data_IF_815198564822
#
_entry.id   IF_815198564822
#
_cell.length_a   1.000
_cell.length_b   1.000
_cell.length_c   1.000
_cell.angle_alpha   90.00
_cell.angle_beta   90.00
_cell.angle_gamma   90.00
#
_symmetry.space_group_name_H-M   'P 1'
#
loop_
_entity.id
_entity.type
_entity.pdbx_description
1 polymer ?
#
# COMPACT_ATOMS: atom_id res chain seq x y z
N UNK A 1 -9.51 -5.78 -2.04
CA UNK A 1 -8.65 -6.58 -2.97
C UNK A 1 -7.38 -5.71 -3.95
N UNK A 2 -6.01 -6.27 -4.48
CA UNK A 2 -5.43 -5.30 -5.28
C UNK A 2 -6.14 -5.54 -6.47
N UNK A 3 -5.81 -4.57 -7.41
CA UNK A 3 -5.88 -4.56 -8.91
C UNK A 3 -4.91 -3.98 -9.49
N UNK A 4 -4.05 -4.49 -10.63
CA UNK A 4 -3.15 -3.87 -11.14
C UNK A 4 -3.52 -3.40 -12.93
N UNK A 5 -2.85 -2.33 -13.18
CA UNK A 5 -3.46 -1.83 -14.60
C UNK A 5 -2.98 -2.28 -15.80
N UNK A 6 -3.49 -3.76 -16.11
CA UNK A 6 -2.79 -4.56 -17.07
C UNK A 6 -4.01 -5.59 -17.41
N UNK A 7 -4.02 -5.76 -18.79
CA UNK A 7 -4.87 -6.88 -19.65
C UNK A 7 -4.43 -7.76 -20.58
N UNK A 8 -4.85 -9.18 -20.89
CA UNK A 8 -4.32 -9.33 -21.99
C UNK A 8 -4.18 -9.26 -23.22
N UNK A 9 -3.41 -8.72 -24.06
CA UNK A 9 -3.36 -8.57 -25.03
C UNK A 9 -3.94 -6.45 -25.38
N UNK A 10 -3.65 -5.93 -24.15
CA UNK A 10 -3.63 -4.90 -24.52
C UNK A 10 -2.09 -4.25 -22.90
N UNK A 11 -1.59 -5.18 -22.06
CA UNK A 11 -0.67 -4.47 -21.42
C UNK A 11 -1.42 -3.83 -20.41
N UNK A 12 -0.74 -2.50 -20.21
CA UNK A 12 -0.80 -1.43 -19.63
C UNK A 12 -1.65 0.03 -19.99
N UNK A 13 -1.98 -0.75 -20.88
CA UNK A 13 -2.75 0.62 -22.20
C UNK A 13 -4.21 -0.03 -22.16
N UNK A 14 -4.89 0.46 -21.13
CA UNK A 14 -6.39 0.26 -21.23
C UNK A 14 -7.54 1.31 -21.67
N UNK A 15 -8.53 0.94 -21.99
CA UNK A 15 -9.44 1.84 -22.70
C UNK A 15 -10.29 2.68 -21.20
N UNK A 16 -10.94 3.06 -21.35
CA UNK A 16 -11.94 3.74 -20.21
C UNK A 16 -13.27 2.59 -20.25
N UNK A 17 -13.55 2.02 -21.61
CA UNK A 17 -14.38 1.27 -21.07
C UNK A 17 -13.59 -0.47 -20.47
N UNK A 18 -12.54 -1.03 -21.03
CA UNK A 18 -11.78 -1.84 -19.95
C UNK A 18 -11.79 -1.58 -18.70
N UNK A 19 -11.58 -0.28 -18.31
CA UNK A 19 -11.72 0.46 -16.67
C UNK A 19 -12.89 0.05 -16.36
N UNK A 20 -13.88 0.57 -16.95
CA UNK A 20 -15.51 0.23 -16.38
C UNK A 20 -15.91 -1.51 -16.23
N UNK A 21 -15.45 -1.71 -17.25
CA UNK A 21 -15.79 -3.66 -16.70
C UNK A 21 -14.87 -3.97 -15.56
N UNK A 22 -13.17 -3.90 -15.59
CA UNK A 22 -12.88 -4.09 -14.54
C UNK A 22 -14.03 -3.35 -12.48
N UNK A 23 -14.29 -2.50 -12.99
CA UNK A 23 -14.99 -1.80 -11.69
C UNK A 23 -16.49 -2.57 -11.64
N UNK A 24 -16.95 -2.87 -12.71
CA UNK A 24 -17.77 -4.27 -12.61
C UNK A 24 -17.59 -5.12 -11.78
N UNK A 25 -16.61 -6.00 -12.32
CA UNK A 25 -16.29 -7.20 -12.07
C UNK A 25 -16.08 -6.89 -10.87
N UNK A 26 -15.42 -5.62 -10.43
CA UNK A 26 -14.89 -5.63 -8.22
C UNK A 26 -16.25 -5.68 -7.65
N UNK A 27 -17.48 -4.91 -8.10
CA UNK A 27 -18.70 -4.73 -7.63
C UNK A 27 -19.34 -5.54 -7.54
N UNK A 28 -19.06 -7.03 -9.25
CA UNK A 28 -20.01 -7.82 -8.66
C UNK A 28 -19.27 -8.87 -7.62
N UNK A 29 -17.76 -9.18 -6.82
CA UNK A 29 -16.94 -9.32 -6.51
C UNK A 29 -17.78 -9.27 -4.64
N UNK A 30 -18.66 -8.24 -4.87
CA UNK A 30 -18.76 -7.54 -3.69
C UNK A 30 -17.38 -6.60 -2.90
N UNK A 31 -16.55 -6.56 -3.38
CA UNK A 31 -15.30 -6.06 -2.82
C UNK A 31 -15.68 -4.03 -2.61
N UNK A 32 -15.29 -3.46 -1.45
CA UNK A 32 -15.20 -2.24 -1.78
C UNK A 32 -14.18 -1.44 -0.92
N UNK A 33 -13.38 -2.36 -0.91
CA UNK A 33 -11.87 -1.67 -0.54
C UNK A 33 -10.70 -2.37 -2.00
N UNK A 34 -9.98 -1.37 -2.42
CA UNK A 34 -9.11 -1.27 -3.72
C UNK A 34 -7.55 -1.62 -3.38
N UNK A 35 -6.81 -2.05 -3.42
CA UNK A 35 -5.04 -1.40 -3.48
C UNK A 35 -4.81 -1.29 -4.73
N UNK A 36 -4.46 -0.52 -5.69
CA UNK A 36 -3.62 0.26 -6.95
C UNK A 36 -2.73 -0.31 -6.72
N UNK A 37 -2.43 -1.41 -7.39
CA UNK A 37 -1.02 -2.41 -7.12
C UNK A 37 -0.18 -1.88 -8.29
N UNK A 38 1.06 -1.57 -8.35
CA UNK A 38 2.10 -1.07 -7.56
C UNK A 38 2.48 0.19 -7.81
N UNK A 39 1.68 1.04 -8.64
CA UNK A 39 2.15 2.40 -9.14
C UNK A 39 0.77 3.09 -9.41
N UNK A 40 0.76 4.45 -9.97
CA UNK A 40 -0.03 5.48 -10.24
C UNK A 40 -0.85 4.63 -11.12
N UNK A 41 -2.70 4.56 -10.95
CA UNK A 41 -3.46 4.13 -12.12
C UNK A 41 -3.79 5.03 -12.96
N UNK A 42 -4.61 5.07 -13.99
CA UNK A 42 -5.29 6.27 -14.86
C UNK A 42 -5.81 6.90 -14.22
N UNK A 43 -6.44 8.39 -14.33
CA UNK A 43 -7.12 8.90 -13.79
C UNK A 43 -8.94 8.45 -13.48
N UNK A 44 -9.26 8.16 -14.74
CA UNK A 44 -10.13 7.48 -14.92
C UNK A 44 -10.87 6.36 -13.95
N UNK A 45 -9.86 5.98 -13.60
CA UNK A 45 -10.01 4.46 -12.78
C UNK A 45 -9.82 5.62 -11.36
N UNK A 46 -9.60 6.67 -11.42
CA UNK A 46 -9.93 7.25 -9.21
C UNK A 46 -11.18 7.48 -9.98
N UNK A 47 -11.45 8.06 -10.66
CA UNK A 47 -13.12 8.82 -11.12
C UNK A 47 -13.77 7.58 -11.15
N UNK A 48 -13.77 6.82 -11.43
CA UNK A 48 -14.49 5.43 -10.79
C UNK A 48 -15.02 4.86 -9.88
N UNK A 49 -13.42 5.19 -8.98
CA UNK A 49 -13.16 4.77 -7.43
C UNK A 49 -14.30 5.57 -6.76
N UNK A 50 -14.02 6.90 -7.31
CA UNK A 50 -15.24 8.20 -6.16
C UNK A 50 -16.68 8.13 -6.61
N UNK A 51 -16.90 7.53 -7.91
CA UNK A 51 -18.19 7.24 -8.59
C UNK A 51 -19.11 6.29 -7.71
N UNK A 52 -18.36 5.47 -6.77
CA UNK A 52 -18.89 3.96 -6.80
C UNK A 52 -18.27 3.97 -5.34
N UNK A 53 -17.80 4.96 -4.72
CA UNK A 53 -17.62 4.87 -3.17
C UNK A 53 -16.87 3.91 -2.60
N UNK A 54 -15.74 3.63 -3.39
CA UNK A 54 -14.67 2.73 -3.07
C UNK A 54 -13.61 3.20 -2.36
N UNK A 55 -13.07 2.43 -1.62
CA UNK A 55 -11.67 2.82 -0.62
C UNK A 55 -10.83 2.38 -0.91
N UNK A 56 -9.86 3.66 -1.41
CA UNK A 56 -8.66 3.26 -2.45
C UNK A 56 -7.38 3.47 -1.53
N UNK A 57 -6.30 2.65 -1.92
CA UNK A 57 -4.59 2.55 -1.30
C UNK A 57 -4.05 2.96 -2.56
N UNK A 58 -3.59 4.06 -2.76
CA UNK A 58 -3.13 4.37 -3.62
C UNK A 58 -1.24 4.37 -3.67
N UNK A 59 -0.70 3.86 -4.32
CA UNK A 59 1.11 3.66 -4.14
C UNK A 59 1.79 4.28 -5.22
N UNK A 60 2.69 4.40 -4.78
CA UNK A 60 4.32 4.23 -6.03
C UNK A 60 5.10 3.37 -6.16
N UNK A 61 5.16 3.51 -7.55
CA UNK A 61 6.10 2.09 -8.21
C UNK A 61 7.53 2.00 -7.15
N UNK A 62 8.00 1.71 -6.23
CA UNK A 62 9.31 1.57 -5.02
C UNK A 62 9.37 0.38 -4.82
N UNK A 63 9.55 -0.78 -5.21
CA UNK A 63 9.13 -2.17 -4.72
C UNK A 63 9.96 -3.06 -4.87
N UNK A 64 10.53 -4.10 -4.13
CA UNK A 64 11.58 -4.76 -4.32
C UNK A 64 12.76 -4.66 -3.16
N UNK A 65 13.65 -4.18 -4.13
CA UNK A 65 15.00 -3.12 -3.56
C UNK A 65 15.09 -1.91 -3.47
N UNK A 66 15.44 -1.04 -2.47
CA UNK A 66 16.04 0.11 -2.68
C UNK A 66 17.48 0.85 -3.93
N UNK A 67 16.90 1.28 -4.31
CA UNK A 67 18.63 1.99 -5.61
C UNK A 67 19.17 3.11 -5.08
N UNK A 68 20.45 2.86 -4.78
CA UNK A 68 20.88 4.21 -3.90
C UNK A 68 20.68 5.57 -4.63
N UNK A 69 20.78 5.65 -6.22
CA UNK A 69 20.39 6.52 -7.07
C UNK A 69 18.91 7.09 -7.46
N UNK A 70 18.22 6.37 -6.63
CA UNK A 70 16.64 6.55 -7.10
C UNK A 70 15.72 7.16 -6.00
N UNK A 71 15.96 7.85 -4.78
CA UNK A 71 15.49 8.59 -4.13
C UNK A 71 14.94 10.17 -4.88
N UNK A 72 15.80 10.71 -6.01
CA UNK A 72 14.96 11.95 -6.48
C UNK A 72 13.79 11.14 -7.14
N UNK A 73 13.91 10.41 -8.29
CA UNK A 73 12.72 9.53 -8.54
C UNK A 73 11.50 9.34 -7.95
N UNK A 74 11.97 8.49 -6.43
CA UNK A 74 10.65 7.63 -6.01
C UNK A 74 10.13 8.89 -5.32
N UNK A 75 11.01 10.32 -4.88
CA UNK A 75 10.44 11.50 -4.17
C UNK A 75 9.58 12.26 -5.35
N UNK A 76 9.92 12.28 -6.65
CA UNK A 76 8.95 12.61 -7.55
C UNK A 76 7.86 12.42 -8.05
N UNK A 77 8.08 11.09 -8.03
CA UNK A 77 7.10 10.14 -8.30
C UNK A 77 5.69 10.47 -7.27
N UNK A 78 6.27 10.47 -6.10
CA UNK A 78 5.45 10.40 -4.72
C UNK A 78 4.79 12.15 -4.75
N UNK A 79 5.43 12.79 -4.90
CA UNK A 79 4.93 14.28 -5.12
C UNK A 79 3.62 14.24 -6.51
N UNK A 80 3.93 13.50 -7.34
CA UNK A 80 3.24 13.31 -8.76
C UNK A 80 1.76 12.77 -8.26
N UNK A 81 2.07 11.77 -7.62
CA UNK A 81 0.97 10.82 -7.29
C UNK A 81 -0.19 11.28 -6.47
N UNK A 82 0.02 12.09 -5.32
CA UNK A 82 -0.44 13.11 -4.15
C UNK A 82 -1.21 13.98 -4.68
N UNK A 83 -0.06 14.67 -5.59
CA UNK A 83 -0.53 16.05 -6.22
C UNK A 83 -1.85 16.31 -7.01
N UNK A 84 -1.76 15.05 -7.73
CA UNK A 84 -2.45 14.53 -9.00
C UNK A 84 -3.51 14.18 -8.44
N UNK A 85 -3.38 13.38 -7.67
CA UNK A 85 -4.91 12.88 -7.15
C UNK A 85 -5.50 13.01 -5.32
N UNK A 86 -5.09 14.49 -4.95
CA UNK A 86 -5.36 14.78 -3.88
C UNK A 86 -6.69 15.63 -3.49
N UNK A 87 -7.63 15.32 -4.86
CA UNK A 87 -9.40 15.54 -4.59
C UNK A 87 -9.94 14.40 -4.87
N UNK A 88 -9.41 13.22 -5.14
CA UNK A 88 -9.77 12.21 -5.18
C UNK A 88 -10.52 11.58 -3.72
N UNK A 89 -11.72 11.67 -3.37
CA UNK A 89 -12.28 11.08 -1.96
C UNK A 89 -12.51 9.63 -1.63
N UNK A 90 -12.53 8.80 -2.16
CA UNK A 90 -12.02 7.18 -2.39
C UNK A 90 -10.85 7.03 -1.80
N UNK A 91 -9.44 7.88 -2.08
CA UNK A 91 -8.25 7.82 -1.77
C UNK A 91 -8.18 7.95 -0.25
N UNK A 92 -7.99 6.83 0.57
CA UNK A 92 -7.95 7.05 1.91
C UNK A 92 -6.50 6.82 3.14
N UNK A 93 -4.97 6.08 1.81
CA UNK A 93 -3.92 5.96 2.25
C UNK A 93 -2.95 6.43 1.10
N UNK A 94 -1.66 6.73 1.31
CA UNK A 94 -0.62 6.87 0.35
C UNK A 94 0.58 5.72 0.61
N UNK A 95 0.64 4.71 -0.34
CA UNK A 95 1.42 3.69 -0.24
C UNK A 95 3.01 4.19 -0.43
N UNK A 96 3.98 4.13 0.57
CA UNK A 96 4.92 4.74 0.52
C UNK A 96 6.12 3.61 -0.07
N UNK A 97 5.82 2.20 -0.47
CA UNK A 97 6.67 0.96 -0.71
C UNK A 97 5.71 -0.35 -0.77
N UNK A 98 6.45 -1.36 -1.89
CA UNK A 98 5.86 -2.53 -0.99
C UNK A 98 6.82 -3.67 -1.53
N UNK A 99 6.93 -4.47 -0.48
CA UNK A 99 7.87 -5.62 -0.26
C UNK A 99 9.83 -4.96 -0.48
N UNK A 100 9.70 -3.56 -0.12
CA UNK A 100 11.30 -3.21 -0.33
C UNK A 100 12.59 -3.97 -0.31
N UNK A 101 12.31 -4.84 1.21
CA UNK A 101 12.84 -5.44 1.68
C UNK A 101 13.21 -6.94 1.39
N UNK A 102 12.50 -7.47 -0.04
CA UNK A 102 12.91 -8.51 -0.75
C UNK A 102 14.26 -9.25 -1.28
N UNK A 103 14.69 -7.94 -1.76
CA UNK A 103 15.96 -7.89 -2.08
C UNK A 103 17.08 -6.68 -1.54
N UNK A 104 16.91 -5.97 -0.54
CA UNK A 104 17.28 -5.01 0.37
C UNK A 104 17.23 -5.09 1.55
N UNK A 105 18.78 -5.34 2.29
CA UNK A 105 18.75 -4.89 3.63
C UNK A 105 18.24 -3.89 3.99
N UNK A 106 17.66 -3.78 5.40
CA UNK A 106 17.67 -2.40 5.78
C UNK A 106 18.33 -2.03 6.21
N UNK A 107 19.09 -0.56 5.86
CA UNK A 107 20.39 -0.06 6.34
C UNK A 107 19.59 1.47 6.31
N UNK A 108 20.75 2.14 7.18
CA UNK A 108 20.36 3.89 6.87
C UNK A 108 19.61 4.60 5.59
N UNK A 109 20.51 3.94 4.29
CA UNK A 109 19.91 5.06 3.01
C UNK A 109 18.10 4.40 3.02
N UNK A 110 18.02 3.45 3.04
CA UNK A 110 16.35 2.99 2.82
C UNK A 110 15.63 3.38 4.15
N UNK A 111 16.11 3.28 4.99
CA UNK A 111 15.41 4.25 6.38
C UNK A 111 15.05 5.41 5.85
N UNK A 112 16.09 6.42 5.60
CA UNK A 112 16.23 8.02 5.01
C UNK A 112 15.41 7.81 4.11
N UNK A 113 15.12 7.53 2.85
CA UNK A 113 14.55 7.60 1.53
C UNK A 113 12.82 7.46 2.44
N UNK A 114 12.36 6.68 3.05
CA UNK A 114 11.32 6.00 3.95
C UNK A 114 11.10 7.39 4.81
N UNK A 115 11.49 7.76 5.42
CA UNK A 115 11.28 9.37 5.96
C UNK A 115 11.05 10.06 5.36
N UNK A 116 11.78 10.86 4.14
CA UNK A 116 11.71 11.77 3.03
C UNK A 116 10.36 11.69 2.58
N UNK A 117 10.00 10.16 2.36
CA UNK A 117 8.96 9.95 1.29
C UNK A 117 7.34 10.50 2.34
N UNK A 118 7.44 9.46 3.77
CA UNK A 118 6.68 9.97 4.61
C UNK A 118 6.41 11.60 4.89
N UNK A 119 7.97 12.11 4.65
CA UNK A 119 7.63 13.73 5.50
C UNK A 119 6.88 14.30 3.91
N UNK A 120 7.14 13.62 3.01
CA UNK A 120 6.70 14.52 1.65
C UNK A 120 5.55 14.36 1.74
N UNK A 121 5.00 13.30 1.86
CA UNK A 121 3.22 13.12 2.07
C UNK A 121 2.64 14.00 2.88
N UNK A 122 3.45 14.26 4.44
CA UNK A 122 2.63 14.68 5.38
C UNK A 122 2.49 16.21 4.80
N UNK A 123 3.62 17.00 4.40
CA UNK A 123 4.09 18.01 3.83
C UNK A 123 2.72 18.62 2.65
N UNK A 124 2.81 17.83 2.06
CA UNK A 124 1.17 17.77 0.69
C UNK A 124 -0.30 17.46 1.36
N UNK A 125 -0.02 16.33 1.86
CA UNK A 125 -1.60 15.96 2.53
C UNK A 125 -1.47 16.02 3.88
N UNK A 126 -2.11 16.24 4.44
CA UNK A 126 -2.00 16.03 6.27
C UNK A 126 -3.12 15.94 6.94
N UNK A 127 -3.95 15.09 5.98
CA UNK A 127 -5.32 14.63 6.43
C UNK A 127 -5.28 12.82 6.12
N UNK A 128 -4.78 12.33 4.74
CA UNK A 128 -4.03 11.00 4.76
C UNK A 128 -2.76 10.60 5.16
N UNK A 129 -3.31 9.01 6.26
CA UNK A 129 -2.10 8.43 6.76
C UNK A 129 -1.27 7.83 5.78
N UNK A 130 -0.31 7.35 6.12
CA UNK A 130 0.95 6.98 5.49
C UNK A 130 1.31 5.25 5.28
N UNK A 131 0.97 4.60 4.39
CA UNK A 131 1.12 3.34 4.71
C UNK A 131 2.10 2.30 3.86
N UNK A 132 3.25 1.52 4.25
CA UNK A 132 4.14 0.44 3.89
C UNK A 132 2.60 -1.00 3.68
N UNK A 133 3.27 -1.87 2.49
CA UNK A 133 3.47 -3.10 2.22
C UNK A 133 4.89 -4.30 2.74
N UNK A 134 4.96 -4.77 3.51
CA UNK A 134 6.07 -5.42 4.23
C UNK A 134 6.19 -6.40 3.19
N UNK A 135 7.21 -6.90 3.41
CA UNK A 135 7.65 -8.51 2.88
C UNK A 135 7.31 -9.24 3.93
N UNK A 136 6.57 -10.54 4.24
CA UNK A 136 6.26 -11.06 5.46
C UNK A 136 7.83 -11.58 6.17
N UNK A 137 8.85 -11.91 5.59
CA UNK A 137 10.27 -11.86 6.60
C UNK A 137 10.92 -10.86 6.81
N UNK A 138 10.13 -9.07 6.79
CA UNK A 138 10.46 -8.33 7.78
C UNK A 138 10.30 -8.43 8.61
N UNK A 139 11.08 -8.41 9.87
CA UNK A 139 11.09 -8.88 11.60
C UNK A 139 10.11 -7.81 12.27
N UNK A 140 9.66 -8.20 13.09
CA UNK A 140 8.23 -7.39 13.63
C UNK A 140 8.90 -6.37 14.43
N UNK A 141 10.09 -5.90 15.09
CA UNK A 141 10.77 -5.34 15.58
C UNK A 141 11.75 -4.06 14.49
N UNK A 142 11.78 -4.27 13.38
CA UNK A 142 12.26 -3.39 12.18
C UNK A 142 11.76 -2.10 12.72
N UNK A 143 13.44 -1.39 12.20
CA UNK A 143 12.72 0.08 12.62
C UNK A 143 12.31 0.74 10.96
N UNK A 144 11.83 -0.24 10.34
CA UNK A 144 11.14 0.66 9.12
C UNK A 144 9.46 0.56 9.50
N UNK A 145 8.91 -0.31 10.46
CA UNK A 145 7.56 -0.35 10.56
C UNK A 145 7.73 1.09 11.88
N UNK A 146 8.41 1.82 12.09
CA UNK A 146 8.14 2.95 12.95
C UNK A 146 7.90 4.28 12.03
N UNK A 147 8.51 4.19 10.73
CA UNK A 147 8.48 5.42 9.61
C UNK A 147 6.84 5.84 9.25
N UNK A 148 6.22 4.51 8.78
CA UNK A 148 4.38 5.39 7.94
C UNK A 148 3.73 5.62 9.30
N UNK A 149 2.53 5.86 9.20
CA UNK A 149 1.19 6.24 10.04
C UNK A 149 0.62 4.82 10.23
N UNK A 150 1.04 4.05 9.27
CA UNK A 150 0.11 2.43 8.82
C UNK A 150 1.22 1.29 8.20
N UNK A 151 1.45 0.25 9.23
CA UNK A 151 1.61 -0.99 8.21
C UNK A 151 1.32 -2.30 8.01
N UNK A 152 1.86 -2.77 7.04
CA UNK A 152 0.91 -3.70 6.15
C UNK A 152 2.12 -5.32 5.75
N UNK A 153 1.28 -6.22 6.16
CA UNK A 153 1.98 -7.22 5.79
C UNK A 153 1.86 -8.00 4.67
N UNK A 154 2.74 -8.04 3.32
CA UNK A 154 1.96 -9.66 2.17
C UNK A 154 2.07 -10.34 2.61
N UNK A 155 1.35 -11.58 3.19
CA UNK A 155 1.16 -12.80 4.31
C UNK A 155 1.11 -13.49 3.20
N UNK A 156 1.34 -14.68 2.88
CA UNK A 156 1.29 -15.82 1.82
C UNK A 156 1.16 -17.04 2.61
N UNK A 157 0.64 -17.23 3.77
CA UNK A 157 0.66 -18.94 4.54
C UNK A 157 -0.99 -19.58 3.68
N UNK A 158 -0.34 -20.53 3.56
CA UNK A 158 -1.06 -21.53 2.91
C UNK A 158 -1.01 -21.36 1.27
N UNK A 159 -0.16 -20.71 1.19
CA UNK A 159 -0.22 -20.18 -1.14
C UNK A 159 1.10 -20.52 -1.29
N UNK A 160 2.26 -19.47 -0.72
CA UNK A 160 3.70 -19.86 -1.29
C UNK A 160 4.31 -20.76 -0.07
N UNK A 161 3.76 -20.57 1.11
CA UNK A 161 4.59 -20.97 2.34
C UNK A 161 3.83 -21.03 3.15
N UNK A 162 4.31 -22.39 4.42
CA UNK A 162 3.35 -22.44 5.64
C UNK A 162 2.54 -23.30 5.20
N UNK A 163 1.93 -22.96 6.33
CA UNK A 163 0.27 -23.36 6.27
C UNK A 163 -0.67 -22.21 7.24
N UNK A 164 -1.83 -22.12 6.68
CA UNK A 164 -2.98 -21.33 7.15
C UNK A 164 -2.53 -20.51 8.58
N UNK A 165 -2.62 -21.76 9.40
CA UNK A 165 -3.07 -21.27 10.88
C UNK A 165 -1.61 -20.43 11.29
N UNK A 166 -0.37 -20.11 10.66
CA UNK A 166 0.75 -19.20 10.89
C UNK A 166 0.27 -17.86 10.58
N UNK A 167 -0.97 -17.87 9.93
CA UNK A 167 -1.29 -16.68 10.33
C UNK A 167 -1.68 -16.24 12.12
N UNK A 168 -2.35 -16.80 12.70
CA UNK A 168 -2.49 -16.58 13.75
C UNK A 168 -1.08 -16.32 14.36
N UNK A 169 -0.30 -16.97 14.45
CA UNK A 169 0.73 -17.23 15.21
C UNK A 169 1.76 -15.81 14.89
N UNK A 170 1.65 -15.37 13.19
CA UNK A 170 2.40 -14.00 12.89
C UNK A 170 1.47 -13.08 13.70
N UNK A 171 0.24 -12.94 13.64
CA UNK A 171 -0.63 -11.37 14.47
C UNK A 171 -0.16 -11.47 15.72
N UNK A 172 -0.05 -12.45 16.41
CA UNK A 172 0.01 -12.38 17.94
C UNK A 172 1.38 -11.81 18.38
N UNK A 173 2.81 -12.41 17.35
CA UNK A 173 4.04 -11.84 17.62
C UNK A 173 3.94 -10.35 16.92
N UNK A 174 3.59 -9.83 15.99
CA UNK A 174 3.20 -8.68 15.28
C UNK A 174 2.54 -7.54 16.63
N UNK A 175 1.52 -8.06 16.69
CA UNK A 175 0.57 -7.14 18.25
C UNK A 175 1.57 -7.40 19.42
N UNK A 176 2.22 -8.58 19.79
CA UNK A 176 3.49 -7.80 21.05
C UNK A 176 4.55 -7.23 20.49
N UNK A 177 4.77 -7.26 19.95
CA UNK A 177 6.31 -6.48 19.38
C UNK A 177 5.89 -4.72 19.05
N UNK A 178 4.79 -4.82 18.32
CA UNK A 178 4.41 -2.95 17.39
C UNK A 178 4.23 -2.53 17.91
N UNK A 179 4.26 -1.43 18.71
CA UNK A 179 3.56 -0.09 19.50
C UNK A 179 2.74 0.58 18.31
N UNK A 180 2.95 0.37 17.42
CA UNK A 180 1.65 1.34 16.43
C UNK A 180 0.40 0.59 16.33
N UNK A 181 0.03 -0.33 17.34
CA UNK A 181 -1.30 -0.55 17.34
C UNK A 181 -1.88 -0.40 18.20
N UNK A 182 -2.67 0.72 18.43
CA UNK A 182 -2.50 1.15 20.11
C UNK A 182 -4.54 1.65 19.55
N UNK A 183 -4.90 1.52 18.58
CA UNK A 183 -6.67 1.61 18.62
C UNK A 183 -7.57 0.27 19.28
N UNK A 184 -8.00 0.33 20.10
CA UNK A 184 -8.49 -0.71 20.67
C UNK A 184 -9.56 -1.50 19.63
N UNK A 185 -9.84 -2.05 19.32
CA UNK A 185 -11.12 -2.69 18.49
C UNK A 185 -12.29 -3.33 19.30
N UNK A 186 -13.35 -2.60 18.75
CA UNK A 186 -14.51 -2.60 19.81
C UNK A 186 -14.76 -3.96 19.92
N UNK A 187 -14.17 -5.10 20.10
CA UNK A 187 -14.15 -6.88 20.52
C UNK A 187 -13.19 -6.30 21.85
N UNK A 188 -12.21 -5.23 21.60
CA UNK A 188 -11.65 -5.28 23.10
C UNK A 188 -12.22 -4.03 24.44
N UNK A 189 -13.24 -3.75 23.95
CA UNK A 189 -14.31 -3.67 25.04
C UNK A 189 -15.74 -3.86 25.35
N UNK A 190 -15.30 -5.57 25.13
CA UNK A 190 -16.38 -6.61 26.31
C UNK A 190 -15.65 -6.95 27.14
N UNK A 191 -15.06 -6.46 27.88
CA UNK A 191 -14.43 -6.74 29.20
C UNK A 191 -15.26 -5.79 30.37
#
# INVERSE_FOLDING_TARGET
MSRHQDRAGAGNALTNEMHREDMEIIKELGANTIRLAHYQHAQEFYDLCDENGMIVWAEIPYITMHMSDGTENTLSQMRELVVQNYNHPSIVCWGLSNEITAASAVNEELLENHRKLNDLCHALDMTRPTVMADVFMLETDSPMLEIPDMNSYNLYFGWYLGELEQNDSFFDAYHNTCLLYTSPSPRDRSV
#
